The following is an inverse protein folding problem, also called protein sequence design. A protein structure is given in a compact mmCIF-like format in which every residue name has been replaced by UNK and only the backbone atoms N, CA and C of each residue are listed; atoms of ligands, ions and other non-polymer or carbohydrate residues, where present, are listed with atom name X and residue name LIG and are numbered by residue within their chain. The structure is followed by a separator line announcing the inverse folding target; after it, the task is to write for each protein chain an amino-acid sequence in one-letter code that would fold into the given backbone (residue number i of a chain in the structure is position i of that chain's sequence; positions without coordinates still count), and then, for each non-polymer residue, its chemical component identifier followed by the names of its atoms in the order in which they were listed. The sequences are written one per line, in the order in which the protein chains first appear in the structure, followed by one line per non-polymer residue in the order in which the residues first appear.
data_IF_580100461028
#
_entry.id   IF_580100461028
#
_cell.length_a   1.000
_cell.length_b   1.000
_cell.length_c   1.000
_cell.angle_alpha   90.00
_cell.angle_beta   90.00
_cell.angle_gamma   90.00
#
_symmetry.space_group_name_H-M   'P 1'
#
loop_
_entity.id
_entity.type
_entity.pdbx_description
1 polymer ?
#
# COMPACT_ATOMS: atom_id res chain seq x y z
N UNK A 1 -11.39 -1.69 4.60
CA UNK A 1 -12.48 -2.68 4.80
C UNK A 1 -14.02 -2.16 5.02
N UNK A 2 -14.73 -2.61 3.97
CA UNK A 2 -16.19 -2.82 4.19
C UNK A 2 -16.73 -1.45 4.20
N UNK A 3 -15.72 -0.29 3.50
CA UNK A 3 -15.83 1.41 3.27
C UNK A 3 -14.96 2.00 4.50
N UNK A 4 -14.57 0.93 5.50
CA UNK A 4 -14.50 1.59 6.53
C UNK A 4 -12.85 2.04 6.55
N UNK A 5 -11.92 2.66 7.49
CA UNK A 5 -10.74 2.33 7.27
C UNK A 5 -10.58 1.25 8.41
N UNK A 6 -9.46 0.93 8.29
CA UNK A 6 -9.14 -0.46 9.35
C UNK A 6 -8.25 0.15 10.20
N UNK A 7 -7.10 0.94 10.20
CA UNK A 7 -6.79 1.84 11.08
C UNK A 7 -6.58 3.02 10.73
N UNK A 8 -6.69 4.15 11.92
CA UNK A 8 -6.33 5.40 12.03
C UNK A 8 -5.71 5.77 13.18
N UNK A 9 -4.29 7.05 12.80
CA UNK A 9 -4.04 7.45 13.82
C UNK A 9 -2.57 6.75 13.87
N UNK A 10 -1.29 7.78 13.81
CA UNK A 10 0.20 7.52 13.66
C UNK A 10 1.23 6.46 14.16
N UNK A 11 1.76 5.91 12.95
CA UNK A 11 2.72 5.66 14.13
C UNK A 11 4.31 6.00 14.91
N UNK A 12 4.67 5.95 16.21
CA UNK A 12 3.99 5.01 16.95
C UNK A 12 3.20 5.30 17.66
N UNK A 13 2.53 6.55 18.44
CA UNK A 13 1.69 6.69 18.85
C UNK A 13 0.33 6.49 19.18
N UNK A 14 -0.10 6.29 18.29
CA UNK A 14 -1.36 5.30 17.74
C UNK A 14 -1.85 3.97 16.87
N UNK A 15 -0.82 3.89 16.62
CA UNK A 15 -0.45 2.36 15.93
C UNK A 15 1.19 1.74 16.00
N UNK A 16 1.19 0.62 15.97
CA UNK A 16 2.34 -0.14 15.91
C UNK A 16 2.74 -0.34 14.45
N UNK A 17 4.04 -0.91 14.57
CA UNK A 17 4.49 -1.13 13.53
C UNK A 17 3.79 -2.04 12.37
N UNK A 18 3.34 -3.38 13.17
CA UNK A 18 2.57 -4.33 12.69
C UNK A 18 1.37 -3.49 12.19
N UNK A 19 0.61 -3.34 13.20
CA UNK A 19 -0.67 -2.78 12.64
C UNK A 19 -1.06 -1.59 11.27
N UNK A 20 0.26 -0.89 11.27
CA UNK A 20 0.58 -0.04 10.01
C UNK A 20 1.44 -0.70 8.48
N UNK A 21 1.95 -2.39 8.86
CA UNK A 21 2.27 -2.91 7.73
C UNK A 21 0.87 -3.63 7.34
N UNK A 22 -0.09 -4.18 8.17
CA UNK A 22 -0.94 -4.72 7.67
C UNK A 22 -2.12 -3.46 7.06
N UNK A 23 -1.44 -2.46 7.14
CA UNK A 23 -2.88 -1.50 6.92
C UNK A 23 -2.07 -1.31 5.31
N UNK A 24 -0.79 -1.24 5.22
CA UNK A 24 -0.26 -0.94 3.91
C UNK A 24 -0.54 -2.26 2.70
N UNK A 25 -1.07 -3.79 3.67
CA UNK A 25 -1.02 -4.89 2.72
C UNK A 25 -3.32 -4.45 2.42
N UNK A 26 -3.60 -4.30 3.43
CA UNK A 26 -5.16 -3.53 2.87
C UNK A 26 -4.80 -2.59 1.99
N UNK A 27 -4.42 -1.59 2.07
CA UNK A 27 -3.94 -0.63 0.81
C UNK A 27 -3.96 -1.41 -0.50
N UNK A 28 -2.79 -1.95 -0.47
CA UNK A 28 -2.27 -2.75 -1.63
C UNK A 28 -3.43 -3.48 -1.98
N UNK A 29 -4.14 -4.33 -1.21
CA UNK A 29 -4.93 -5.12 -1.63
C UNK A 29 -6.21 -4.14 -2.51
N UNK A 30 -6.50 -3.42 -1.99
CA UNK A 30 -7.66 -1.92 -2.56
C UNK A 30 -6.83 -1.63 -3.93
N UNK A 31 -5.73 -1.39 -4.11
CA UNK A 31 -5.21 -0.75 -5.12
C UNK A 31 -5.38 -2.34 -7.06
N UNK A 32 -5.02 -3.26 -6.07
CA UNK A 32 -5.32 -4.85 -7.12
C UNK A 32 -7.05 -4.49 -6.97
N UNK A 33 -8.04 -4.58 -6.45
CA UNK A 33 -9.21 -4.68 -6.41
C UNK A 33 -9.81 -3.75 -7.39
N UNK A 34 -9.39 -2.55 -7.34
CA UNK A 34 -9.83 -1.38 -8.25
C UNK A 34 -9.14 -1.67 -9.59
N UNK A 35 -8.26 -1.57 -9.79
CA UNK A 35 -7.70 -2.53 -10.56
C UNK A 35 -8.52 -3.56 -11.83
N UNK A 36 -8.88 -4.52 -10.83
CA UNK A 36 -9.13 -5.40 -11.18
C UNK A 36 -11.04 -5.16 -11.98
N UNK A 37 -11.45 -4.58 -10.86
CA UNK A 37 -13.07 -4.18 -11.31
C UNK A 37 -12.54 -3.01 -12.44
N UNK A 38 -11.72 -2.66 -12.67
CA UNK A 38 -11.58 -1.12 -14.11
C UNK A 38 -11.01 -1.94 -15.62
N UNK A 39 -10.53 -3.11 -15.42
CA UNK A 39 -9.33 -3.45 -16.34
C UNK A 39 -10.80 -4.55 -17.45
N UNK A 40 -10.81 -4.45 -18.73
CA UNK A 40 -11.83 -5.37 -19.28
C UNK A 40 -11.40 -6.85 -19.08
N UNK A 41 -9.59 -7.34 -18.99
CA UNK A 41 -9.33 -8.41 -18.40
C UNK A 41 -9.36 -9.16 -16.88
N UNK A 42 -9.86 -7.83 -16.23
CA UNK A 42 -9.11 -8.11 -14.82
C UNK A 42 -7.85 -7.60 -13.89
N UNK A 43 -7.56 -8.21 -13.12
CA UNK A 43 -6.48 -8.81 -12.40
C UNK A 43 -5.40 -9.48 -13.55
N UNK A 44 -6.15 -9.96 -14.55
CA UNK A 44 -5.03 -11.14 -15.45
C UNK A 44 -4.32 -9.70 -16.51
N UNK A 45 -5.16 -8.84 -16.41
CA UNK A 45 -4.56 -7.68 -17.61
C UNK A 45 -3.41 -6.68 -17.08
N UNK A 46 -2.96 -6.97 -15.77
CA UNK A 46 -2.01 -6.67 -15.56
C UNK A 46 -0.59 -7.39 -15.20
N UNK A 47 0.39 -6.64 -16.35
CA UNK A 47 1.73 -7.37 -16.46
C UNK A 47 2.91 -7.31 -15.77
N UNK A 48 3.20 -6.45 -15.09
CA UNK A 48 3.90 -5.72 -14.16
C UNK A 48 3.33 -4.85 -13.04
N UNK A 49 3.91 -4.48 -12.06
CA UNK A 49 3.83 -3.63 -10.81
C UNK A 49 5.29 -2.90 -11.51
N UNK A 50 4.93 -1.29 -11.84
CA UNK A 50 6.07 -0.61 -12.12
C UNK A 50 6.65 -0.01 -11.23
N UNK A 51 5.61 0.68 -9.83
CA UNK A 51 6.30 1.36 -8.85
C UNK A 51 4.72 1.55 -7.66
N UNK A 52 5.07 1.48 -6.49
CA UNK A 52 4.67 1.90 -5.47
C UNK A 52 4.88 3.36 -4.49
N UNK A 53 3.84 3.98 -4.32
CA UNK A 53 4.33 4.60 -3.51
C UNK A 53 3.38 5.01 -2.12
N UNK A 54 4.27 4.43 -0.88
CA UNK A 54 3.40 4.67 0.93
C UNK A 54 3.85 5.52 1.03
N UNK A 55 2.67 6.26 1.69
CA UNK A 55 2.66 7.46 2.76
C UNK A 55 2.09 7.03 3.91
N UNK A 56 2.87 7.23 5.07
CA UNK A 56 2.46 6.29 6.35
C UNK A 56 2.51 8.15 7.16
N UNK A 57 1.41 7.80 8.08
CA UNK A 57 0.95 8.74 8.99
C UNK A 57 2.13 8.49 10.58
N UNK A 58 3.04 9.44 10.60
CA UNK A 58 4.21 9.02 11.70
C UNK A 58 4.71 10.09 12.21
N UNK A 59 4.95 10.08 13.61
CA UNK A 59 5.16 11.01 14.66
C UNK A 59 7.06 11.33 13.87
N UNK A 60 7.09 12.99 14.29
CA UNK A 60 8.57 13.68 14.02
C UNK A 60 9.70 12.34 14.57
N UNK A 61 10.66 11.94 13.60
CA UNK A 61 11.41 11.54 14.04
C UNK A 61 11.80 9.54 13.74
N UNK A 62 10.16 9.33 13.60
CA UNK A 62 10.72 7.95 13.46
C UNK A 62 11.16 7.73 11.98
N UNK A 63 11.27 6.49 11.52
CA UNK A 63 12.10 6.26 10.92
C UNK A 63 11.70 4.54 9.84
N UNK A 64 11.07 3.71 10.40
CA UNK A 64 10.80 2.66 10.52
C UNK A 64 9.60 2.23 9.34
N UNK A 65 8.94 3.57 8.70
CA UNK A 65 8.32 3.49 7.19
C UNK A 65 8.73 2.37 6.20
N UNK A 66 10.17 1.88 5.78
CA UNK A 66 10.58 0.75 4.95
C UNK A 66 9.96 -0.14 5.44
N UNK A 67 9.73 -0.44 7.03
CA UNK A 67 9.06 -2.02 7.26
C UNK A 67 7.73 -1.78 7.09
N UNK A 68 7.18 -0.78 7.12
CA UNK A 68 5.84 -0.59 7.35
C UNK A 68 5.71 -0.76 5.65
N UNK A 69 5.86 -0.21 4.82
CA UNK A 69 6.81 -0.48 2.75
C UNK A 69 6.01 -1.68 3.04
N UNK A 70 7.03 -2.77 3.58
CA UNK A 70 7.49 -4.08 3.24
C UNK A 70 5.88 -4.86 3.36
N UNK A 71 4.80 -4.64 4.03
CA UNK A 71 3.39 -5.19 3.46
C UNK A 71 2.59 -5.31 2.65
N UNK A 72 2.72 -3.81 1.92
CA UNK A 72 2.33 -3.93 0.41
C UNK A 72 3.35 -4.35 -0.51
N UNK A 73 5.04 -4.44 -0.68
CA UNK A 73 5.57 -4.87 -1.44
C UNK A 73 5.68 -6.38 -1.31
N UNK A 74 5.66 -6.91 -0.38
CA UNK A 74 5.17 -8.46 0.01
C UNK A 74 3.68 -9.18 -0.84
N UNK A 75 2.98 -8.25 -0.10
CA UNK A 75 1.73 -8.40 -1.27
C UNK A 75 1.86 -8.86 -2.79
N UNK A 76 2.43 -7.65 -3.50
CA UNK A 76 2.68 -7.68 -4.52
C UNK A 76 3.36 -8.96 -5.29
N UNK A 77 4.55 -8.98 -4.24
CA UNK A 77 5.08 -9.87 -4.93
C UNK A 77 4.44 -11.28 -4.62
N UNK A 78 3.96 -11.50 -3.94
CA UNK A 78 2.92 -13.05 -3.06
C UNK A 78 2.10 -13.16 -4.72
N UNK A 79 1.34 -11.87 -5.02
CA UNK A 79 0.29 -11.78 -5.73
C UNK A 79 0.85 -12.18 -7.47
N UNK A 80 1.74 -11.69 -7.40
CA UNK A 80 2.04 -11.18 -9.15
C UNK A 80 3.59 -11.58 -9.53
N UNK A 81 4.15 -12.46 -8.90
CA UNK A 81 5.35 -13.23 -8.12
C UNK A 81 6.49 -12.34 -8.83
N UNK A 82 7.74 -12.27 -10.10
CA UNK A 82 8.41 -11.90 -10.45
C UNK A 82 8.32 -10.52 -11.05
N UNK A 83 6.82 -10.52 -11.90
CA UNK A 83 6.15 -9.24 -11.77
C UNK A 83 5.62 -8.21 -10.63
N UNK A 84 5.38 -8.96 -9.53
CA UNK A 84 5.33 -8.18 -8.52
C UNK A 84 6.54 -7.05 -8.40
N UNK A 85 7.78 -7.49 -8.48
CA UNK A 85 8.52 -6.52 -7.87
C UNK A 85 9.08 -5.26 -8.86
N UNK A 86 9.01 -4.25 -8.00
CA UNK A 86 9.00 -2.62 -8.14
C UNK A 86 9.76 -1.67 -8.01
N UNK A 87 10.00 -0.65 -8.16
CA UNK A 87 10.34 0.56 -7.74
C UNK A 87 9.53 1.28 -6.37
N UNK A 88 10.00 1.80 -5.46
CA UNK A 88 9.11 1.95 -4.30
C UNK A 88 9.86 3.50 -3.48
N UNK A 89 8.31 4.13 -2.84
CA UNK A 89 8.73 5.09 -2.24
C UNK A 89 7.99 4.92 -0.99
N UNK A 90 8.65 5.00 0.37
CA UNK A 90 7.98 5.29 1.84
C UNK A 90 8.35 6.33 2.26
N UNK A 91 7.37 7.37 2.45
CA UNK A 91 7.45 8.67 3.42
C UNK A 91 6.26 8.64 4.15
N UNK A 92 7.30 9.55 5.20
CA UNK A 92 6.32 9.90 6.50
C UNK A 92 5.01 11.17 6.11
N UNK A 93 4.46 11.10 6.46
CA UNK A 93 3.14 12.50 6.76
C UNK A 93 2.60 12.92 7.82
N UNK A 94 2.44 13.97 8.36
CA UNK A 94 2.02 14.62 9.54
C UNK A 94 0.50 13.59 9.65
N UNK A 95 -0.10 13.64 8.69
CA UNK A 95 -1.21 13.17 8.55
C UNK A 95 -1.76 12.83 7.30
N UNK A 96 -2.69 11.96 7.32
CA UNK A 96 -3.81 11.41 5.98
C UNK A 96 -5.02 11.75 5.60
N UNK A 97 -5.63 11.81 4.37
CA UNK A 97 -7.15 11.59 4.92
C UNK A 97 -7.91 10.75 5.67
N UNK A 98 -9.07 11.34 6.30
CA UNK A 98 -9.72 10.80 7.40
C UNK A 98 -9.07 10.34 8.47
N UNK A 99 -7.85 10.69 8.66
CA UNK A 99 -7.24 9.88 9.77
C UNK A 99 -6.38 8.72 9.46
N UNK A 100 -6.12 8.57 7.84
CA UNK A 100 -5.47 6.89 7.67
C UNK A 100 -4.77 6.65 8.58
N UNK A 101 -3.84 5.37 8.67
CA UNK A 101 -2.35 5.01 9.25
C UNK A 101 -1.66 4.75 7.90
N UNK A 102 -1.96 4.51 7.32
CA UNK A 102 -1.34 4.05 5.83
C UNK A 102 -2.14 4.59 4.16
N UNK A 103 -1.50 5.52 3.34
CA UNK A 103 -2.06 5.08 2.20
C UNK A 103 -1.11 4.70 0.79
N UNK A 104 -1.80 4.23 -0.40
CA UNK A 104 -0.76 3.44 -1.21
C UNK A 104 -1.34 4.02 -2.23
N UNK A 105 -0.38 4.46 -3.60
CA UNK A 105 -0.44 4.28 -4.99
C UNK A 105 0.33 3.46 -5.71
N UNK A 106 -0.25 3.08 -6.29
CA UNK A 106 0.37 1.61 -7.54
C UNK A 106 0.40 2.31 -8.77
N UNK A 107 0.90 1.67 -9.59
CA UNK A 107 1.54 1.88 -10.77
C UNK A 107 1.47 0.83 -11.44
N UNK A 108 0.66 0.15 -12.44
CA UNK A 108 0.39 -0.80 -13.13
C UNK A 108 0.68 -1.09 -14.37
N UNK A 109 1.46 -1.70 -15.31
CA UNK A 109 1.51 -2.26 -16.63
C UNK A 109 0.51 -3.15 -16.98
N UNK A 110 -0.07 -2.65 -18.16
CA UNK A 110 -1.11 -3.35 -18.23
C UNK A 110 -1.28 -3.93 -19.99
N UNK A 111 -1.90 -4.91 -20.10
CA UNK A 111 -1.87 -5.61 -21.91
C UNK A 111 -3.28 -4.96 -22.05
N UNK A 112 -3.37 -4.08 -23.29
CA UNK A 112 -4.37 -3.28 -24.39
C UNK A 112 -4.83 -4.38 -24.85
#
# INVERSE_FOLDING_TARGET
VNGELAYVGSVPSARSIDEATNAAQICGLNCIAVADATLEGGVEAIERVLSVRVFIASDVGFTGHSTIANGVSDLMVDVFGDAGKHTRVAMGSIGLPLGATVEVEAVFQITL
#
